data_IF_084385434576
#
_entry.id   IF_084385434576
#
_cell.length_a   1.000
_cell.length_b   1.000
_cell.length_c   1.000
_cell.angle_alpha   90.00
_cell.angle_beta   90.00
_cell.angle_gamma   90.00
#
_symmetry.space_group_name_H-M   'P 1'
#
loop_
_entity.id
_entity.type
_entity.pdbx_description
1 polymer ?
#
# COMPACT_ATOMS: atom_id res chain seq x y z
N UNK A 1 4.53 -12.47 -1.48
CA UNK A 1 4.65 -11.66 0.20
C UNK A 1 4.34 -12.49 0.87
N UNK A 2 4.72 -12.63 2.44
CA UNK A 2 4.24 -12.89 3.42
C UNK A 2 2.71 -12.93 3.80
N UNK A 3 2.02 -13.84 4.29
CA UNK A 3 0.16 -14.16 4.59
C UNK A 3 -0.29 -14.14 3.10
N UNK A 4 0.29 -14.63 2.10
CA UNK A 4 -0.15 -14.73 0.85
C UNK A 4 -0.84 -12.73 0.61
N UNK A 5 0.24 -11.96 0.67
CA UNK A 5 -0.57 -10.76 0.94
C UNK A 5 -1.17 -10.26 -0.60
N UNK A 6 -0.51 -11.26 -1.56
CA UNK A 6 -0.77 -10.98 -2.97
C UNK A 6 -2.40 -11.21 -3.87
N UNK A 7 -2.88 -12.47 -2.86
CA UNK A 7 -4.18 -13.07 -3.43
C UNK A 7 -5.00 -12.04 -2.23
N UNK A 8 -4.41 -11.42 -1.22
CA UNK A 8 -5.63 -10.16 -0.25
C UNK A 8 -5.74 -9.37 -1.08
N UNK A 9 -4.37 -8.52 -1.75
CA UNK A 9 -4.78 -7.37 -2.65
C UNK A 9 -5.77 -7.84 -3.98
N UNK A 10 -5.50 -8.65 -4.42
CA UNK A 10 -6.68 -9.64 -5.45
C UNK A 10 -7.95 -9.55 -5.16
N UNK A 11 -8.21 -10.01 -4.00
CA UNK A 11 -9.47 -10.23 -3.35
C UNK A 11 -10.20 -8.45 -2.76
N UNK A 12 -9.10 -7.61 -1.96
CA UNK A 12 -9.92 -6.46 -2.28
C UNK A 12 -10.03 -5.49 -3.68
N UNK A 13 -9.06 -5.68 -4.55
CA UNK A 13 -9.39 -5.15 -6.16
C UNK A 13 -10.76 -5.89 -6.22
N UNK A 14 -11.02 -7.03 -6.15
CA UNK A 14 -12.20 -7.44 -6.59
C UNK A 14 -13.78 -6.64 -6.63
N UNK A 15 -13.60 -6.28 -5.15
CA UNK A 15 -14.98 -5.18 -4.94
C UNK A 15 -14.24 -4.27 -4.65
N UNK A 16 -13.35 -3.62 -4.88
CA UNK A 16 -12.86 -1.72 -4.34
C UNK A 16 -11.96 -1.34 -5.49
N UNK A 17 -12.69 -0.46 -6.61
CA UNK A 17 -12.01 -0.07 -7.23
C UNK A 17 -10.80 0.90 -7.05
N UNK A 18 -10.71 1.27 -6.16
CA UNK A 18 -10.39 2.74 -5.58
C UNK A 18 -8.97 2.13 -4.43
N UNK A 19 -8.35 0.92 -4.46
CA UNK A 19 -7.40 0.15 -3.48
C UNK A 19 -6.59 1.32 -3.13
N UNK A 20 -5.32 1.73 -2.43
CA UNK A 20 -4.27 1.94 -1.78
C UNK A 20 -3.58 0.81 -1.18
N UNK A 21 -2.41 0.67 -1.41
CA UNK A 21 -1.71 -0.70 -1.05
C UNK A 21 -0.45 -0.04 -0.22
N UNK A 22 -0.61 -0.44 0.81
CA UNK A 22 0.92 0.48 1.64
C UNK A 22 1.97 -1.01 2.15
N UNK A 23 3.05 -1.00 2.05
CA UNK A 23 3.89 -2.28 2.21
C UNK A 23 4.97 -1.78 2.99
N UNK A 24 5.13 -2.34 4.06
CA UNK A 24 5.83 -2.58 5.57
C UNK A 24 7.02 -3.19 5.36
N UNK A 25 8.03 -2.87 4.69
CA UNK A 25 9.21 -4.39 3.88
C UNK A 25 10.52 -3.80 4.40
N UNK A 26 11.59 -4.36 5.64
CA UNK A 26 12.84 -4.16 5.51
C UNK A 26 13.81 -4.26 4.62
N UNK A 27 12.91 -4.66 3.30
CA UNK A 27 13.90 -4.26 1.82
C UNK A 27 12.79 -4.62 0.64
N UNK A 28 13.48 -4.61 -0.90
CA UNK A 28 12.75 -4.35 -1.59
C UNK A 28 11.88 -5.67 -1.85
N UNK A 29 10.59 -5.90 -2.15
CA UNK A 29 10.04 -6.82 -2.43
C UNK A 29 9.16 -6.86 -3.78
N UNK A 30 8.81 -8.22 -4.41
CA UNK A 30 8.15 -8.34 -6.00
C UNK A 30 6.85 -8.10 -5.39
N UNK A 31 6.05 -6.82 -6.24
CA UNK A 31 4.70 -5.67 -6.11
C UNK A 31 3.85 -6.70 -7.50
N UNK A 32 4.67 -7.07 -8.89
CA UNK A 32 4.26 -6.83 -10.01
C UNK A 32 3.06 -7.65 -10.17
N UNK A 33 2.59 -8.40 -9.36
CA UNK A 33 1.05 -8.88 -9.01
C UNK A 33 0.30 -8.42 -9.16
N UNK A 34 0.13 -6.77 -8.81
CA UNK A 34 -0.74 -6.00 -8.61
C UNK A 34 -0.04 -4.44 -8.74
N UNK A 35 0.87 -3.87 -9.43
CA UNK A 35 1.33 -2.85 -9.78
C UNK A 35 0.85 -2.50 -11.34
N UNK A 36 0.42 -3.36 -11.87
CA UNK A 36 -0.18 -2.71 -13.15
C UNK A 36 -2.26 -3.03 -13.13
N UNK A 37 -2.64 -3.19 -11.54
CA UNK A 37 -3.80 -3.28 -11.78
C UNK A 37 -4.67 -2.13 -11.40
N UNK A 38 -6.01 -1.77 -12.22
CA UNK A 38 -6.51 -0.47 -12.38
C UNK A 38 -7.50 -0.24 -11.67
N UNK A 39 -7.38 -1.29 -10.18
CA UNK A 39 -8.43 -1.36 -9.10
C UNK A 39 -7.12 -1.07 -8.06
N UNK A 40 -5.97 -0.62 -8.42
CA UNK A 40 -4.72 0.13 -7.24
C UNK A 40 -4.57 1.34 -7.73
N UNK A 41 -4.89 2.40 -7.34
CA UNK A 41 -4.66 3.46 -7.36
C UNK A 41 -3.31 4.38 -6.99
N UNK A 42 -2.84 3.73 -5.72
CA UNK A 42 -1.66 4.15 -5.06
C UNK A 42 -0.98 2.69 -4.71
N UNK A 43 0.50 2.83 -4.53
CA UNK A 43 1.01 1.82 -3.62
C UNK A 43 2.19 2.76 -2.85
N UNK A 44 2.27 2.20 -1.65
CA UNK A 44 3.17 3.15 -0.88
C UNK A 44 4.42 2.21 -0.02
N UNK A 45 5.77 1.98 -0.51
CA UNK A 45 6.42 1.74 0.35
C UNK A 45 7.11 2.36 1.74
N UNK A 46 7.14 2.01 2.98
CA UNK A 46 7.68 2.20 4.20
C UNK A 46 8.74 0.79 4.49
N UNK A 47 9.78 1.67 5.04
CA UNK A 47 10.40 0.51 5.82
C UNK A 47 9.85 0.66 7.70
N UNK A 48 10.42 0.19 8.33
CA UNK A 48 9.77 -0.08 9.72
C UNK A 48 10.14 1.45 10.77
N UNK A 49 9.32 2.21 10.92
CA UNK A 49 9.25 3.12 11.40
C UNK A 49 8.68 3.75 13.04
N UNK A 50 8.96 2.19 13.31
CA UNK A 50 9.09 1.76 14.94
C UNK A 50 7.12 2.50 15.40
N UNK A 51 7.49 3.22 16.67
CA UNK A 51 5.96 3.50 17.31
C UNK A 51 5.43 4.60 16.57
N UNK A 52 6.22 5.38 15.58
CA UNK A 52 6.16 6.53 14.79
C UNK A 52 5.50 6.04 13.44
N UNK A 53 5.30 5.01 13.17
CA UNK A 53 4.72 4.37 11.61
C UNK A 53 3.00 4.97 11.70
N UNK A 54 2.55 5.00 12.43
CA UNK A 54 1.31 5.82 12.54
C UNK A 54 1.02 6.98 11.82
N UNK A 55 1.85 7.76 12.97
CA UNK A 55 1.79 9.14 12.46
C UNK A 55 2.95 9.57 11.10
N UNK A 56 3.59 8.91 10.89
CA UNK A 56 4.45 8.67 9.31
C UNK A 56 3.60 8.27 8.30
N UNK A 57 3.00 7.31 8.24
CA UNK A 57 1.90 6.95 7.19
C UNK A 57 0.57 7.82 7.13
N UNK A 58 -0.09 8.16 8.20
CA UNK A 58 -0.67 9.08 8.20
C UNK A 58 -0.98 10.79 7.49
N UNK A 59 0.32 10.76 7.88
CA UNK A 59 1.06 12.34 6.87
C UNK A 59 1.08 12.06 5.86
N UNK A 60 1.89 11.22 5.27
CA UNK A 60 2.03 10.95 3.65
C UNK A 60 0.46 10.87 2.70
N UNK A 61 -0.29 9.88 4.05
CA UNK A 61 -1.57 9.48 2.94
C UNK A 61 -2.40 10.28 3.04
N UNK A 62 -2.70 11.61 4.01
CA UNK A 62 -3.12 12.84 4.52
C UNK A 62 -2.53 14.05 3.56
N UNK A 63 -1.34 14.29 3.48
CA UNK A 63 -0.49 15.25 2.96
C UNK A 63 -0.83 15.29 1.24
N UNK A 64 -0.98 13.98 0.55
CA UNK A 64 -1.12 14.17 -0.88
C UNK A 64 -2.89 14.23 -1.05
N UNK A 65 -3.71 13.93 -0.36
CA UNK A 65 -5.17 14.69 -0.26
C UNK A 65 -5.29 15.91 -0.25
N UNK A 66 -4.22 16.70 0.81
CA UNK A 66 -4.88 18.01 1.10
C UNK A 66 -4.42 19.29 -0.22
N UNK A 67 -3.67 18.89 -1.02
CA UNK A 67 -3.21 19.40 -2.10
C UNK A 67 -4.22 20.02 -3.69
N UNK A 68 -4.83 20.29 -2.96
CA UNK A 68 -6.40 20.89 -4.03
C UNK A 68 -7.11 21.23 -3.04
#
# INVERSE_FOLDING_TARGET
MWYNADKFVQNTTAYNNNTIVVVTTPGPVNIESFAENTNVTAILMSSYLGQETRSAITNVLLSLKSTW
#
